data_IF_477720037654
#
_entry.id   IF_477720037654
#
_cell.length_a   1.000
_cell.length_b   1.000
_cell.length_c   1.000
_cell.angle_alpha   90.00
_cell.angle_beta   90.00
_cell.angle_gamma   90.00
#
_symmetry.space_group_name_H-M   'P 1'
#
loop_
_entity.id
_entity.type
_entity.pdbx_description
1 polymer ?
#
# COMPACT_ATOMS: atom_id res chain seq x y z
N UNK A 1 2.56 -14.10 -17.92
CA UNK A 1 3.80 -14.41 -16.41
C UNK A 1 4.60 -13.71 -16.21
N UNK A 2 5.31 -13.34 -16.85
CA UNK A 2 6.42 -12.06 -16.71
C UNK A 2 5.84 -10.50 -16.05
N UNK A 3 5.24 -10.27 -17.39
CA UNK A 3 4.60 -8.30 -17.37
C UNK A 3 2.85 -8.51 -16.31
N UNK A 4 2.82 -10.00 -15.53
CA UNK A 4 1.73 -10.19 -14.48
C UNK A 4 2.61 -10.29 -13.12
N UNK A 5 3.74 -10.33 -13.25
CA UNK A 5 4.92 -10.83 -12.04
C UNK A 5 4.95 -9.03 -11.66
N UNK A 6 4.77 -8.42 -10.29
CA UNK A 6 5.83 -7.04 -10.09
C UNK A 6 7.11 -7.34 -10.08
N UNK A 7 7.58 -6.91 -11.27
CA UNK A 7 8.91 -7.30 -11.13
C UNK A 7 9.31 -5.64 -12.46
N UNK A 8 10.54 -5.29 -11.93
CA UNK A 8 11.32 -4.41 -12.83
C UNK A 8 12.06 -5.08 -14.32
N UNK A 9 12.45 -4.13 -14.93
CA UNK A 9 12.83 -4.82 -16.48
C UNK A 9 14.32 -5.21 -16.19
N UNK A 10 15.10 -4.74 -14.90
CA UNK A 10 16.34 -5.16 -14.53
C UNK A 10 16.01 -6.85 -14.13
N UNK A 11 14.83 -7.13 -13.40
CA UNK A 11 14.91 -8.51 -12.89
C UNK A 11 14.08 -9.63 -14.13
N UNK A 12 13.54 -8.35 -14.83
CA UNK A 12 12.90 -9.50 -15.90
C UNK A 12 13.88 -10.05 -17.09
N UNK A 13 15.03 -9.28 -17.49
CA UNK A 13 15.99 -9.62 -18.17
C UNK A 13 16.91 -11.22 -18.11
N UNK A 14 17.05 -11.10 -16.59
CA UNK A 14 17.67 -12.97 -16.88
C UNK A 14 16.51 -13.71 -17.00
N UNK A 15 15.57 -13.40 -16.44
CA UNK A 15 14.38 -14.60 -16.48
C UNK A 15 14.13 -14.77 -18.35
N UNK A 16 14.15 -13.94 -19.09
CA UNK A 16 14.33 -13.64 -20.54
C UNK A 16 15.28 -14.77 -21.24
N UNK A 17 16.49 -14.99 -20.77
CA UNK A 17 17.81 -15.51 -21.01
C UNK A 17 17.80 -17.02 -20.61
N UNK A 18 16.74 -17.55 -19.69
CA UNK A 18 17.13 -18.73 -19.38
C UNK A 18 16.40 -20.23 -20.58
N UNK A 19 16.97 -21.23 -20.28
CA UNK A 19 17.14 -22.31 -21.61
C UNK A 19 15.22 -22.22 -21.45
N UNK A 20 14.69 -23.17 -22.54
CA UNK A 20 13.45 -23.31 -23.04
C UNK A 20 12.55 -23.99 -22.15
N UNK A 21 13.23 -25.33 -21.30
CA UNK A 21 12.85 -26.27 -20.65
C UNK A 21 12.77 -25.52 -19.29
N UNK A 22 13.47 -24.77 -18.89
CA UNK A 22 13.20 -23.76 -17.71
C UNK A 22 12.10 -22.78 -17.59
N UNK A 23 11.57 -22.03 -18.89
CA UNK A 23 10.69 -21.29 -18.88
C UNK A 23 9.86 -22.34 -18.71
N UNK A 24 9.61 -23.11 -19.43
CA UNK A 24 8.36 -24.16 -20.16
C UNK A 24 7.53 -24.66 -18.06
N UNK A 25 9.03 -25.04 -17.42
CA UNK A 25 8.61 -26.06 -16.23
C UNK A 25 8.00 -24.53 -15.55
N UNK A 26 8.35 -23.10 -15.03
CA UNK A 26 7.74 -22.17 -14.67
C UNK A 26 6.21 -21.35 -15.19
N UNK A 27 6.13 -22.05 -16.47
CA UNK A 27 4.65 -21.63 -17.08
C UNK A 27 3.78 -22.56 -16.50
N UNK A 28 4.24 -23.93 -16.47
CA UNK A 28 3.41 -24.97 -15.59
C UNK A 28 3.29 -24.75 -14.53
N UNK A 29 4.04 -24.19 -13.67
CA UNK A 29 4.09 -24.41 -12.08
C UNK A 29 3.05 -23.04 -11.79
N UNK A 30 3.56 -21.79 -12.54
CA UNK A 30 2.44 -20.72 -12.51
C UNK A 30 0.95 -20.94 -12.71
N UNK A 31 0.79 -22.05 -14.08
CA UNK A 31 -0.58 -22.41 -14.16
C UNK A 31 -1.37 -23.15 -13.18
N UNK A 32 -0.24 -24.19 -12.00
CA UNK A 32 -0.83 -25.00 -11.59
C UNK A 32 -0.81 -24.32 -10.33
N UNK A 33 0.06 -23.06 -10.31
CA UNK A 33 -0.67 -22.67 -8.81
C UNK A 33 -1.82 -21.82 -9.05
N UNK A 34 -2.31 -20.96 -10.02
CA UNK A 34 -3.72 -20.27 -10.17
C UNK A 34 -4.34 -21.13 -11.00
N UNK A 35 -4.48 -22.20 -11.05
CA UNK A 35 -6.19 -23.01 -11.54
C UNK A 35 -6.51 -23.75 -10.37
N UNK A 36 -5.96 -24.07 -9.40
CA UNK A 36 -6.45 -24.65 -8.16
C UNK A 36 -8.09 -23.66 -7.62
N UNK A 37 -9.20 -24.42 -8.16
CA UNK A 37 -9.69 -24.40 -7.52
C UNK A 37 -10.52 -25.30 -7.01
N UNK A 38 -11.63 -25.19 -5.57
CA UNK A 38 -12.04 -26.00 -4.64
C UNK A 38 -10.85 -26.22 -3.11
N UNK A 39 -9.78 -25.51 -2.91
CA UNK A 39 -8.88 -25.59 -1.47
C UNK A 39 -9.23 -24.56 -0.58
N UNK A 40 -9.89 -23.15 -1.20
CA UNK A 40 -10.00 -22.71 -0.19
C UNK A 40 -11.40 -22.00 0.35
N UNK A 41 -11.61 -21.34 1.22
CA UNK A 41 -12.71 -20.37 1.79
C UNK A 41 -12.59 -19.50 0.26
N UNK A 42 -11.49 -18.79 0.55
CA UNK A 42 -11.47 -17.41 -0.13
C UNK A 42 -10.38 -17.87 -1.27
N UNK A 43 -11.00 -17.56 -2.25
CA UNK A 43 -10.13 -18.40 -3.90
C UNK A 43 -10.41 -17.40 -4.70
N UNK A 44 -11.13 -16.54 -4.89
CA UNK A 44 -11.56 -14.87 -6.00
C UNK A 44 -11.03 -13.88 -4.70
N UNK A 45 -10.67 -12.61 -5.04
CA UNK A 45 -10.96 -11.38 -5.12
C UNK A 45 -12.03 -11.40 -4.21
N UNK A 46 -13.00 -10.91 -5.14
CA UNK A 46 -14.39 -11.47 -4.40
C UNK A 46 -14.90 -11.50 -3.47
N UNK A 47 -14.37 -13.02 -3.13
CA UNK A 47 -14.69 -13.86 -1.73
C UNK A 47 -14.63 -12.89 -0.57
N UNK A 48 -13.13 -12.02 -0.50
CA UNK A 48 -12.71 -11.38 0.40
C UNK A 48 -14.00 -10.05 0.67
N UNK A 49 -13.60 -9.43 -0.78
CA UNK A 49 -14.35 -8.59 -0.59
C UNK A 49 -15.87 -8.37 0.23
N UNK A 50 -17.35 -9.88 -0.24
CA UNK A 50 -18.26 -9.88 0.32
C UNK A 50 -17.98 -10.47 1.61
N UNK A 51 -16.63 -11.11 2.03
CA UNK A 51 -16.79 -11.28 3.67
C UNK A 51 -16.28 -10.38 4.84
N UNK A 52 -15.63 -9.62 4.04
CA UNK A 52 -15.64 -8.17 4.99
C UNK A 52 -16.79 -6.93 5.38
N UNK A 53 -17.70 -7.43 3.94
CA UNK A 53 -18.66 -6.61 3.61
C UNK A 53 -19.99 -7.31 4.97
N UNK A 54 -19.61 -8.52 5.14
CA UNK A 54 -20.74 -8.98 6.29
C UNK A 54 -20.73 -8.32 7.08
N UNK A 55 -22.39 -8.51 7.73
CA UNK A 55 -22.53 -7.47 8.61
C UNK A 55 -21.81 -8.51 10.39
N UNK A 56 -21.81 -7.72 11.32
CA UNK A 56 -21.56 -8.59 12.78
C UNK A 56 -20.29 -9.57 13.12
N UNK A 57 -19.25 -9.74 12.20
CA UNK A 57 -18.17 -10.42 11.83
C UNK A 57 -17.24 -10.53 13.10
N UNK A 58 -17.30 -11.11 14.15
CA UNK A 58 -16.24 -11.18 15.26
C UNK A 58 -14.85 -10.23 15.10
N UNK A 59 -13.93 -10.00 16.00
CA UNK A 59 -13.28 -9.30 15.98
C UNK A 59 -11.59 -10.37 15.21
N UNK A 60 -12.06 -11.66 15.90
CA UNK A 60 -11.30 -12.41 15.67
C UNK A 60 -11.59 -13.57 14.17
N UNK A 61 -12.75 -13.29 13.29
CA UNK A 61 -12.86 -13.76 11.65
C UNK A 61 -12.75 -12.55 11.29
N UNK A 62 -12.83 -11.09 11.53
CA UNK A 62 -11.95 -9.89 10.98
C UNK A 62 -10.39 -10.07 10.55
N UNK A 63 -10.03 -10.49 11.36
CA UNK A 63 -8.60 -10.43 11.50
C UNK A 63 -7.68 -11.60 11.33
N UNK A 64 -8.80 -12.97 11.25
CA UNK A 64 -8.01 -14.25 10.01
C UNK A 64 -8.78 -13.96 8.73
N UNK A 65 -9.57 -13.15 8.18
CA UNK A 65 -9.63 -12.99 6.99
C UNK A 65 -9.08 -11.85 6.75
N UNK A 66 -8.13 -11.15 7.54
CA UNK A 66 -7.51 -10.07 6.71
C UNK A 66 -5.92 -10.40 6.88
N UNK A 67 -5.34 -11.22 7.64
CA UNK A 67 -4.26 -12.16 8.02
C UNK A 67 -4.25 -12.95 6.48
N UNK A 68 -5.22 -13.93 5.88
CA UNK A 68 -5.42 -14.92 4.76
C UNK A 68 -5.34 -13.29 3.44
N UNK A 69 -6.26 -12.37 3.26
CA UNK A 69 -6.01 -11.41 2.27
C UNK A 69 -4.86 -10.60 2.44
N UNK A 70 -3.83 -10.36 3.66
CA UNK A 70 -2.41 -9.75 3.07
C UNK A 70 -1.66 -10.79 2.16
N UNK A 71 -1.70 -12.36 2.91
CA UNK A 71 -0.49 -13.05 2.15
C UNK A 71 -1.15 -13.45 0.78
N UNK A 72 -2.67 -13.55 0.61
CA UNK A 72 -2.63 -13.08 -0.80
C UNK A 72 -2.36 -12.01 -1.71
N UNK A 73 -2.56 -10.52 -1.46
CA UNK A 73 -2.23 -9.47 -2.20
C UNK A 73 -0.54 -9.65 -2.23
N UNK A 74 0.16 -9.86 -1.31
CA UNK A 74 1.55 -10.46 -1.79
C UNK A 74 1.92 -11.10 -2.50
N UNK A 75 1.36 -12.30 -2.68
CA UNK A 75 1.92 -13.76 -3.69
C UNK A 75 1.00 -13.75 -4.52
N UNK A 76 -0.05 -13.09 -4.93
CA UNK A 76 -0.68 -13.34 -6.33
C UNK A 76 -0.31 -12.08 -7.23
N UNK A 77 -0.65 -13.06 -8.32
CA UNK A 77 -0.46 -11.88 -9.71
C UNK A 77 -0.43 -10.63 -9.69
N UNK A 78 -0.24 -9.58 -10.57
CA UNK A 78 -0.82 -8.27 -10.63
C UNK A 78 -2.49 -8.63 -11.23
N UNK A 79 -2.65 -8.97 -11.87
CA UNK A 79 -3.93 -9.47 -12.63
C UNK A 79 -5.13 -9.81 -11.11
N UNK A 80 -4.82 -10.21 -9.98
CA UNK A 80 -5.76 -10.78 -9.09
C UNK A 80 -5.62 -9.10 -8.12
N UNK A 81 -4.59 -8.52 -8.25
CA UNK A 81 -5.07 -7.15 -7.04
C UNK A 81 -5.79 -6.46 -7.97
N UNK A 82 -5.34 -6.06 -9.87
CA UNK A 82 -6.71 -5.56 -10.33
C UNK A 82 -7.80 -6.49 -10.61
N UNK A 83 -8.00 -7.59 -10.24
CA UNK A 83 -9.97 -7.84 -9.54
C UNK A 83 -9.84 -7.88 -8.45
N UNK A 84 -8.93 -7.23 -7.28
CA UNK A 84 -9.84 -6.98 -5.82
C UNK A 84 -10.13 -5.45 -6.17
N UNK A 85 -9.30 -4.81 -6.89
CA UNK A 85 -9.99 -3.42 -7.56
C UNK A 85 -10.43 -2.49 -6.17
N UNK A 86 -11.19 -1.34 -7.09
CA UNK A 86 -11.32 -0.24 -5.91
C UNK A 86 -12.23 -0.61 -5.07
N UNK A 87 -13.09 -1.99 -4.82
CA UNK A 87 -14.22 -2.38 -4.36
C UNK A 87 -13.19 -2.67 -2.74
N UNK A 88 -12.50 -3.60 -3.46
CA UNK A 88 -11.58 -4.56 -2.27
C UNK A 88 -10.93 -3.13 -1.60
N UNK A 89 -10.01 -2.16 -1.74
CA UNK A 89 -9.44 -0.98 -1.53
C UNK A 89 -10.50 -0.43 -0.62
N UNK A 90 -11.68 -0.28 -0.91
CA UNK A 90 -13.15 0.61 -0.76
C UNK A 90 -13.38 -0.50 0.41
N UNK A 91 -13.29 -1.70 1.02
CA UNK A 91 -13.79 -2.59 2.07
C UNK A 91 -12.51 -2.94 2.80
N UNK A 92 -11.36 -2.77 2.85
CA UNK A 92 -10.41 -2.44 3.60
C UNK A 92 -10.14 -0.85 4.51
N UNK A 93 -10.90 0.27 3.47
CA UNK A 93 -10.52 1.24 3.99
C UNK A 93 -11.77 1.61 5.38
N UNK A 94 -12.79 0.96 4.91
CA UNK A 94 -14.24 0.55 5.72
C UNK A 94 -13.88 0.16 6.79
N UNK A 95 -13.07 -1.19 6.78
CA UNK A 95 -12.92 -1.86 7.70
C UNK A 95 -11.74 -1.19 8.91
N UNK A 96 -10.74 -0.16 8.16
CA UNK A 96 -9.95 0.25 8.69
C UNK A 96 -10.85 1.26 9.64
N UNK A 97 -11.28 2.35 9.24
CA UNK A 97 -12.50 3.14 9.65
C UNK A 97 -12.84 2.78 10.91
N UNK A 98 -13.40 1.74 10.78
CA UNK A 98 -14.37 0.46 11.52
C UNK A 98 -13.15 0.72 13.30
N UNK A 99 -12.33 0.49 12.91
CA UNK A 99 -11.31 0.31 13.80
C UNK A 99 -10.90 1.61 14.99
N UNK A 100 -10.81 2.57 13.93
CA UNK A 100 -10.64 4.03 14.71
C UNK A 100 -11.91 4.27 15.95
N UNK A 101 -13.29 3.59 15.16
CA UNK A 101 -14.39 3.98 16.28
C UNK A 101 -14.60 3.12 17.17
N UNK A 102 -14.04 2.08 17.13
CA UNK A 102 -13.98 0.86 18.48
C UNK A 102 -12.89 0.82 19.31
N UNK A 103 -13.35 -0.03 20.02
CA UNK A 103 -12.29 -0.33 21.39
C UNK A 103 -10.68 -0.97 21.37
N UNK A 104 -9.92 -0.63 22.12
CA UNK A 104 -8.47 -2.11 21.68
C UNK A 104 -8.60 -3.21 21.41
N UNK A 105 -9.51 -4.10 21.30
CA UNK A 105 -9.72 -5.26 20.83
C UNK A 105 -9.04 -5.07 18.77
N UNK A 106 -9.66 -4.02 18.63
CA UNK A 106 -9.83 -3.90 16.97
C UNK A 106 -8.22 -3.54 16.63
N UNK A 107 -7.11 -3.53 17.65
CA UNK A 107 -5.80 -2.52 17.49
C UNK A 107 -5.28 -3.87 16.66
N UNK A 108 -5.60 -4.88 16.70
CA UNK A 108 -4.88 -5.75 15.47
C UNK A 108 -5.42 -6.43 14.22
N UNK A 109 -6.67 -6.10 14.13
CA UNK A 109 -7.62 -5.68 12.85
C UNK A 109 -6.86 -4.60 12.24
N UNK A 110 -6.72 -3.21 12.81
CA UNK A 110 -5.96 -2.25 11.95
C UNK A 110 -4.39 -2.55 11.70
N UNK A 111 -3.84 -3.01 12.46
CA UNK A 111 -2.33 -3.43 11.86
C UNK A 111 -2.80 -4.48 10.99
N UNK A 112 -3.40 -5.44 10.67
CA UNK A 112 -3.66 -6.48 9.81
C UNK A 112 -3.71 -5.55 8.03
N UNK A 113 -5.04 -4.62 8.44
CA UNK A 113 -6.08 -3.50 7.78
C UNK A 113 -4.56 -3.18 6.59
N UNK A 114 -3.68 -2.05 7.36
CA UNK A 114 -2.71 -1.21 7.22
C UNK A 114 -1.52 -2.31 6.63
N UNK A 115 -1.02 -3.66 6.81
CA UNK A 115 -0.34 -4.61 5.95
C UNK A 115 -0.65 -5.28 4.89
N UNK A 116 -2.30 -4.78 4.77
CA UNK A 116 -2.96 -5.34 3.45
C UNK A 116 -2.96 -4.03 2.46
N UNK A 117 -3.19 -3.11 3.34
CA UNK A 117 -2.75 -1.61 2.36
C UNK A 117 -1.31 -1.67 1.69
N UNK A 118 -0.20 -1.54 2.69
CA UNK A 118 0.79 -1.78 2.39
C UNK A 118 1.42 -2.92 1.02
N UNK A 119 0.71 -3.77 1.04
CA UNK A 119 0.92 -4.78 0.44
C UNK A 119 0.67 -4.79 -1.27
N UNK A 120 -0.78 -3.56 -0.99
CA UNK A 120 -1.39 -3.12 -2.15
C UNK A 120 -0.48 -1.94 -2.98
N UNK A 121 -0.15 -1.06 -1.55
CA UNK A 121 1.23 -0.05 -2.31
C UNK A 121 2.20 -0.64 -3.13
N UNK A 122 2.67 -1.69 -2.52
CA UNK A 122 4.11 -2.28 -3.30
C UNK A 122 3.71 -2.98 -4.34
N UNK A 123 2.49 -2.53 -5.31
CA UNK A 123 2.16 -3.07 -6.51
C UNK A 123 1.84 -2.18 -7.28
N UNK A 124 2.61 -1.88 -8.67
CA UNK A 124 2.45 -1.12 -9.40
C UNK A 124 0.67 -0.61 -9.99
N UNK A 125 0.10 -1.72 -9.90
CA UNK A 125 -1.59 -1.83 -10.28
C UNK A 125 -2.11 -1.30 -9.30
N UNK A 126 -1.36 -1.69 -7.69
CA UNK A 126 -2.54 -1.11 -6.77
C UNK A 126 -1.99 -0.10 -6.09
N UNK A 127 -1.14 0.35 -6.25
CA UNK A 127 -0.96 2.30 -6.27
C UNK A 127 -2.21 3.13 -7.29
N UNK A 128 -1.93 2.52 -8.53
CA UNK A 128 -3.08 3.24 -9.33
C UNK A 128 -4.64 2.87 -9.06
N UNK A 129 -4.62 1.98 -8.43
CA UNK A 129 -6.31 1.54 -7.76
C UNK A 129 -6.41 2.43 -6.50
N UNK A 130 -5.09 2.35 -5.79
CA UNK A 130 -5.56 3.30 -4.29
C UNK A 130 -5.87 4.51 -4.56
N UNK A 131 -5.55 5.49 -5.65
CA UNK A 131 -5.61 6.64 -6.19
C UNK A 131 -7.18 6.87 -6.88
N UNK A 132 -7.63 6.35 -7.29
CA UNK A 132 -8.96 6.32 -7.63
C UNK A 132 -9.89 6.48 -6.65
N UNK A 133 -9.72 5.77 -5.16
CA UNK A 133 -10.21 5.65 -3.74
C UNK A 133 -10.02 7.23 -3.14
N UNK A 134 -10.92 7.82 -3.88
CA UNK A 134 -11.06 9.24 -2.45
C UNK A 134 -10.88 8.86 -1.27
N UNK A 135 -11.58 8.21 -0.53
CA UNK A 135 -11.26 8.13 1.07
C UNK A 135 -9.74 7.55 1.64
N UNK A 136 -8.88 6.65 0.42
CA UNK A 136 -7.53 6.38 1.02
C UNK A 136 -7.06 7.41 1.73
N UNK A 137 -6.47 8.46 1.70
CA UNK A 137 -5.77 9.50 1.71
C UNK A 137 -6.62 9.41 3.17
N UNK A 138 -7.40 10.61 3.89
CA UNK A 138 -7.76 10.99 4.78
C UNK A 138 -7.76 9.42 5.96
N UNK A 139 -8.29 8.38 5.39
CA UNK A 139 -8.39 7.52 6.08
C UNK A 139 -6.84 6.59 6.49
N UNK A 140 -5.80 6.94 5.84
CA UNK A 140 -4.08 6.76 6.01
C UNK A 140 -3.94 7.58 7.03
N UNK A 141 -4.06 9.08 6.50
CA UNK A 141 -3.71 9.85 7.24
C UNK A 141 -4.05 9.63 8.70
N UNK A 142 -5.21 9.17 9.22
CA UNK A 142 -5.47 8.79 11.03
C UNK A 142 -5.12 7.70 11.28
N UNK A 143 -4.53 7.02 10.64
CA UNK A 143 -4.00 5.74 10.93
C UNK A 143 -2.45 6.43 11.78
N UNK A 144 -1.77 7.85 11.27
CA UNK A 144 -0.53 8.13 11.76
C UNK A 144 -0.79 8.88 13.77
N UNK A 145 -2.06 8.94 14.01
CA UNK A 145 -2.41 9.20 15.27
C UNK A 145 -1.83 8.85 16.38
N UNK A 146 -0.69 9.69 16.30
CA UNK A 146 0.09 9.02 17.61
C UNK A 146 -0.55 8.54 19.23
N UNK A 147 -1.27 8.57 19.34
CA UNK A 147 -2.06 8.41 20.56
C UNK A 147 -2.77 6.64 21.05
N UNK A 148 -2.36 5.96 20.12
CA UNK A 148 -2.56 4.33 19.81
C UNK A 148 -1.55 3.72 19.96
N UNK A 149 -1.62 2.48 20.50
CA UNK A 149 0.12 2.18 21.12
C UNK A 149 0.74 1.59 20.32
N UNK A 150 2.47 0.98 20.73
CA UNK A 150 3.43 1.29 19.79
C UNK A 150 4.13 0.14 18.75
N UNK A 151 3.49 -0.68 18.82
CA UNK A 151 4.04 -1.99 17.88
C UNK A 151 3.33 -1.99 16.25
N UNK A 152 2.00 -1.97 16.57
CA UNK A 152 1.38 -1.27 14.96
C UNK A 152 1.33 -0.54 13.98
N UNK A 153 1.60 0.87 15.39
CA UNK A 153 1.73 1.89 14.83
C UNK A 153 3.59 1.97 13.94
N UNK A 154 3.99 1.27 14.18
CA UNK A 154 5.54 1.62 13.40
C UNK A 154 5.17 1.05 12.32
N UNK A 155 4.80 -0.10 11.24
CA UNK A 155 4.58 -0.90 10.05
C UNK A 155 3.34 0.31 9.68
N UNK A 156 2.51 0.97 10.41
CA UNK A 156 1.11 1.53 9.90
C UNK A 156 2.25 3.33 9.68
N UNK A 157 2.91 3.76 10.66
CA UNK A 157 3.94 5.03 9.77
C UNK A 157 4.51 4.46 8.91
N UNK A 158 5.80 3.28 9.17
CA UNK A 158 6.43 3.38 7.56
C UNK A 158 5.24 2.86 6.39
N UNK A 159 4.39 2.26 6.38
CA UNK A 159 3.49 2.26 5.33
C UNK A 159 2.57 3.28 4.70
N UNK A 160 2.31 4.37 5.51
CA UNK A 160 1.56 5.39 5.29
C UNK A 160 2.67 6.43 4.51
N UNK A 161 3.54 6.31 5.24
CA UNK A 161 4.86 7.09 4.70
C UNK A 161 4.96 6.50 3.35
N UNK A 162 5.60 5.62 2.56
CA UNK A 162 6.32 4.80 1.73
C UNK A 162 4.49 4.70 0.49
N UNK A 163 3.23 5.05 1.33
CA UNK A 163 1.68 5.90 0.46
C UNK A 163 2.65 7.31 -0.06
N UNK A 164 2.68 8.09 0.86
CA UNK A 164 2.74 9.54 0.59
C UNK A 164 3.88 9.65 -0.13
N UNK A 165 4.87 9.14 -0.29
CA UNK A 165 6.13 9.19 -0.75
C UNK A 165 5.71 8.54 -2.64
N UNK A 166 4.93 7.67 -2.39
CA UNK A 166 4.44 7.05 -3.95
C UNK A 166 3.51 7.97 -4.22
N UNK A 167 2.73 8.58 -3.66
CA UNK A 167 1.70 9.75 -3.99
C UNK A 167 2.51 10.90 -4.55
N UNK A 168 2.97 11.70 -3.82
CA UNK A 168 4.00 12.42 -4.10
C UNK A 168 4.79 12.16 -4.63
N UNK A 169 5.53 11.53 -5.50
CA UNK A 169 6.49 11.42 -5.88
C UNK A 169 6.03 10.66 -7.54
N UNK A 170 4.67 10.52 -7.67
CA UNK A 170 3.97 9.99 -9.33
C UNK A 170 3.78 11.16 -10.08
N UNK A 171 3.61 12.27 -9.39
CA UNK A 171 3.25 13.38 -10.81
C UNK A 171 4.30 13.87 -11.51
N UNK A 172 4.74 13.78 -12.24
CA UNK A 172 5.61 14.80 -13.38
C UNK A 172 5.62 16.43 -13.20
N UNK A 173 4.33 16.79 -12.70
CA UNK A 173 4.14 18.32 -12.48
C UNK A 173 4.36 18.60 -11.56
N UNK A 174 5.62 19.59 -11.27
CA UNK A 174 6.40 20.20 -10.14
C UNK A 174 5.27 20.45 -9.38
N UNK A 175 4.55 21.52 -9.67
CA UNK A 175 3.19 22.02 -8.96
C UNK A 175 2.17 21.58 -8.54
N UNK A 176 1.54 19.95 -9.23
CA UNK A 176 0.96 18.85 -8.41
C UNK A 176 1.83 18.22 -6.93
N UNK A 177 2.79 17.73 -7.27
CA UNK A 177 3.67 17.39 -6.39
C UNK A 177 3.82 18.44 -5.01
N UNK A 178 4.32 19.47 -5.40
CA UNK A 178 4.03 20.56 -4.00
C UNK A 178 2.66 20.54 -3.27
N UNK A 179 1.64 20.70 -4.64
CA UNK A 179 0.68 20.63 -3.49
C UNK A 179 0.35 19.59 -3.20
N UNK A 180 0.04 18.24 -3.35
CA UNK A 180 -0.04 17.02 -3.01
C UNK A 180 1.00 16.91 -1.14
N UNK A 181 2.20 17.32 -1.51
CA UNK A 181 2.84 17.34 0.11
C UNK A 181 1.85 18.55 0.69
N UNK A 182 1.93 19.99 0.50
CA UNK A 182 1.77 20.65 1.09
C UNK A 182 -0.05 20.14 1.95
N UNK A 183 -0.64 19.48 1.36
CA UNK A 183 -2.27 18.82 1.45
C UNK A 183 -1.42 18.07 2.62
N UNK A 184 -1.04 16.85 2.49
CA UNK A 184 -0.44 16.10 3.45
C UNK A 184 -0.24 16.92 4.93
N UNK A 185 0.88 17.30 4.65
CA UNK A 185 1.37 18.78 5.63
C UNK A 185 -0.18 19.54 6.67
N UNK A 186 -0.49 20.16 5.92
CA UNK A 186 -1.94 20.51 6.23
C UNK A 186 -2.85 19.87 7.02
N UNK A 187 -3.23 18.66 6.75
CA UNK A 187 -3.91 17.97 7.07
C UNK A 187 -3.71 16.94 8.00
N UNK A 188 -2.71 17.24 8.94
CA UNK A 188 -2.37 16.51 10.51
C UNK A 188 -0.59 16.56 9.86
N UNK A 189 0.04 15.72 9.23
CA UNK A 189 1.19 15.22 9.18
C UNK A 189 2.21 16.39 9.74
N UNK A 190 2.22 17.48 9.34
CA UNK A 190 2.89 18.79 10.06
C UNK A 190 3.28 18.50 12.04
N UNK A 191 2.40 17.90 12.26
CA UNK A 191 2.59 18.16 13.86
C UNK A 191 2.95 17.32 14.33
N UNK A 192 3.06 15.77 13.23
CA UNK A 192 3.13 14.70 13.34
C UNK A 192 4.78 13.99 12.87
N UNK A 193 5.34 14.87 11.84
CA UNK A 193 6.77 14.52 10.70
C UNK A 193 7.78 14.50 11.73
N UNK A 194 8.04 15.68 13.20
CA UNK A 194 9.17 15.24 13.57
C UNK A 194 9.19 14.11 14.66
N UNK A 195 7.69 13.40 15.23
CA UNK A 195 7.70 12.20 15.72
C UNK A 195 8.21 11.23 14.84
N UNK A 196 7.43 11.08 13.54
CA UNK A 196 7.82 10.04 12.40
C UNK A 196 9.53 10.14 12.20
N UNK A 197 10.34 11.02 12.40
CA UNK A 197 11.15 11.61 12.23
C UNK A 197 12.27 10.76 13.40
N UNK A 198 11.93 11.20 14.55
CA UNK A 198 12.91 10.96 15.73
C UNK A 198 12.83 9.86 16.28
N UNK A 199 12.17 8.68 16.14
CA UNK A 199 11.99 7.15 16.00
C UNK A 199 12.30 6.60 15.07
N UNK A 200 12.88 7.17 14.04
CA UNK A 200 12.90 6.09 12.75
C UNK A 200 13.83 5.13 12.78
N UNK A 201 13.43 4.08 12.25
CA UNK A 201 14.64 3.22 12.11
C UNK A 201 14.04 2.24 11.02
N UNK A 202 15.21 1.52 10.59
CA UNK A 202 15.02 0.53 9.22
C UNK A 202 14.23 0.94 8.19
N UNK A 203 13.25 0.56 7.69
CA UNK A 203 12.42 0.54 6.83
C UNK A 203 11.87 1.85 6.82
N UNK A 204 11.37 2.54 8.15
CA UNK A 204 10.57 3.79 8.02
C UNK A 204 11.38 4.79 8.11
N UNK A 205 13.06 4.93 8.27
CA UNK A 205 13.79 5.56 7.74
C UNK A 205 14.17 5.55 6.27
N UNK A 206 14.55 4.74 5.87
CA UNK A 206 14.51 4.66 4.45
C UNK A 206 13.27 5.71 3.93
N UNK A 207 12.12 5.48 4.57
CA UNK A 207 11.35 6.50 4.10
C UNK A 207 10.90 7.42 3.94
N UNK A 208 11.54 8.10 5.27
CA UNK A 208 11.84 9.48 5.75
C UNK A 208 12.48 10.34 4.73
N UNK A 209 13.65 8.97 4.74
CA UNK A 209 14.68 9.70 3.65
C UNK A 209 14.27 10.34 2.60
N UNK A 210 13.40 9.16 1.87
CA UNK A 210 12.87 9.38 0.90
C UNK A 210 11.95 10.78 0.20
N UNK A 211 11.02 10.86 1.44
CA UNK A 211 10.13 11.93 1.67
C UNK A 211 10.89 13.18 2.03
N UNK A 212 12.06 13.17 2.47
CA UNK A 212 12.49 14.22 2.66
C UNK A 212 13.86 14.72 1.10
N UNK A 213 14.37 13.65 0.75
CA UNK A 213 14.91 14.38 -0.37
C UNK A 213 14.53 14.57 -1.63
N UNK A 214 12.94 14.18 -1.68
CA UNK A 214 12.05 14.30 -2.91
C UNK A 214 12.08 16.06 -2.68
N UNK A 215 11.56 16.20 -1.14
CA UNK A 215 10.83 17.37 -0.53
C UNK A 215 12.13 18.70 -0.89
N UNK A 216 13.12 18.15 -0.65
CA UNK A 216 14.39 19.17 -1.34
C UNK A 216 14.76 19.46 -2.59
N UNK A 217 14.79 18.12 -3.46
CA UNK A 217 14.65 18.11 -4.81
C UNK A 217 14.12 19.01 -5.77
N UNK A 218 12.30 18.65 -5.24
CA UNK A 218 11.07 20.11 -5.58
C UNK A 218 11.48 21.40 -5.60
N UNK A 219 12.26 21.51 -4.17
CA UNK A 219 12.51 22.90 -3.84
C UNK A 219 13.41 23.60 -4.77
N UNK A 220 14.62 22.85 -4.71
CA UNK A 220 15.57 23.42 -5.69
C UNK A 220 14.87 23.33 -7.00
N UNK A 221 14.39 23.18 -7.58
CA UNK A 221 13.48 22.76 -8.95
C UNK A 221 12.63 23.94 -9.14
N UNK A 222 12.15 24.07 -8.04
CA UNK A 222 11.30 25.44 -8.18
C UNK A 222 11.73 26.80 -7.79
N UNK A 223 13.21 26.76 -7.18
CA UNK A 223 14.13 28.03 -7.15
C UNK A 223 14.22 27.83 -8.60
N UNK A 224 14.90 27.16 -9.06
CA UNK A 224 15.38 27.37 -10.64
C UNK A 224 14.35 27.74 -11.68
N UNK A 225 13.17 27.57 -11.66
CA UNK A 225 11.99 28.18 -12.29
C UNK A 225 11.96 29.34 -11.96
N UNK A 226 12.15 30.12 -10.57
CA UNK A 226 11.70 31.29 -10.51
C UNK A 226 13.28 32.05 -11.00
N UNK A 227 14.60 31.83 -10.95
CA UNK A 227 15.76 32.32 -11.84
C UNK A 227 15.59 32.58 -13.32
N UNK A 228 14.74 31.66 -13.86
CA UNK A 228 14.68 31.46 -15.20
C UNK A 228 13.82 32.62 -16.05
N UNK A 229 12.53 33.30 -14.59
CA UNK A 229 11.79 34.26 -15.10
C UNK A 229 12.26 35.53 -14.74
N UNK A 230 13.49 35.62 -14.17
CA UNK A 230 14.36 37.21 -13.72
C UNK A 230 15.16 37.60 -14.71
#
# INVERSE_FOLDING_TARGET
MLADMNLNEEKKEPLRKYPRDQKKKMLVAYKFVNTQEGRSKFEKPSDYVTYLNQPELSVGKLHGCLENLRISLTNNPLSWIEEFGTKGIESLLTTLNQCYTNDSRYDRVQYECIRCLSAILNNTVGIRTMFECREALPVLARSLDARKPHCALEAAKTGCMQLMNAIITEPEELEFRLHLRSEFMRTGLYDLIDELRSGAEGARQIQMNVFDTHAAADQDEFLAKFDDVR
#
